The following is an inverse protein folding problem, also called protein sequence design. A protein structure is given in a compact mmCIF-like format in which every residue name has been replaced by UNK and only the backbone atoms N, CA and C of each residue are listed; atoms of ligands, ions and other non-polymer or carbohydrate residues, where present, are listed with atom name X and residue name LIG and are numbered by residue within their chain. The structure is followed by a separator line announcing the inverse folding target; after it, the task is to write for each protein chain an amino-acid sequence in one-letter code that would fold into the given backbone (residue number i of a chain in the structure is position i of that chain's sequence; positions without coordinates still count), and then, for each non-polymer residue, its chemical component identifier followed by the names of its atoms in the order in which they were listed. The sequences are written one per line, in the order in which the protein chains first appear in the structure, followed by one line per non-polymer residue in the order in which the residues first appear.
data_IF_765537339624
#
_entry.id   IF_765537339624
#
_cell.length_a   1.000
_cell.length_b   1.000
_cell.length_c   1.000
_cell.angle_alpha   90.00
_cell.angle_beta   90.00
_cell.angle_gamma   90.00
#
_symmetry.space_group_name_H-M   'P 1'
#
loop_
_entity.id
_entity.type
_entity.pdbx_description
1 polymer ?
#
# COMPACT_ATOMS: atom_id res chain seq x y z
N UNK A 1 -8.53 4.84 24.86
CA UNK A 1 -8.80 5.91 23.55
C UNK A 1 -7.99 4.84 22.39
N UNK A 2 -8.58 4.06 22.02
CA UNK A 2 -7.89 3.58 20.91
C UNK A 2 -8.07 3.87 19.49
N UNK A 3 -7.07 4.74 18.95
CA UNK A 3 -7.55 4.91 17.38
C UNK A 3 -8.12 4.25 16.61
N UNK A 4 -9.03 5.21 15.86
CA UNK A 4 -9.80 4.14 14.87
C UNK A 4 -9.57 3.41 13.99
N UNK A 5 -8.88 2.11 14.45
CA UNK A 5 -7.89 1.22 13.43
C UNK A 5 -9.41 0.56 12.56
N UNK A 6 -10.21 0.21 12.82
CA UNK A 6 -11.46 -0.29 12.30
C UNK A 6 -11.86 0.31 10.62
N UNK A 7 -12.24 -0.63 9.83
CA UNK A 7 -12.33 -0.18 8.44
C UNK A 7 -13.94 0.44 8.19
N UNK A 8 -13.47 1.64 7.39
CA UNK A 8 -15.05 2.51 7.30
C UNK A 8 -15.87 1.72 6.93
N UNK A 9 -17.19 1.98 6.71
CA UNK A 9 -18.19 0.81 6.28
C UNK A 9 -18.30 1.48 4.34
N UNK A 10 -17.62 0.85 3.44
CA UNK A 10 -17.72 1.01 2.21
C UNK A 10 -16.20 1.44 1.88
N UNK A 11 -15.64 1.72 2.67
CA UNK A 11 -13.93 2.16 2.60
C UNK A 11 -13.11 0.80 1.73
N UNK A 12 -11.89 1.49 1.04
CA UNK A 12 -11.83 0.50 0.24
C UNK A 12 -10.28 0.08 1.08
N UNK A 13 -10.19 -1.50 1.10
CA UNK A 13 -8.75 -2.12 1.37
C UNK A 13 -8.09 -1.44 1.89
N UNK A 14 -7.01 -0.65 0.76
CA UNK A 14 -5.92 0.36 0.33
C UNK A 14 -6.12 1.55 1.07
N UNK A 15 -7.03 2.09 0.84
CA UNK A 15 -7.41 3.49 1.88
C UNK A 15 -7.92 3.14 3.21
N UNK A 16 -7.86 1.99 3.58
CA UNK A 16 -8.46 1.84 4.96
C UNK A 16 -6.58 1.12 5.35
N UNK A 17 -5.98 0.41 4.59
CA UNK A 17 -4.33 0.25 5.59
C UNK A 17 -3.60 1.99 5.43
N UNK A 18 -4.05 2.58 4.15
CA UNK A 18 -2.95 3.64 4.38
C UNK A 18 -3.26 4.67 5.04
N UNK A 19 -4.60 4.72 5.76
CA UNK A 19 -5.30 5.46 6.87
C UNK A 19 -4.63 4.67 8.17
N UNK A 20 -4.63 3.44 8.51
CA UNK A 20 -3.73 2.37 9.61
C UNK A 20 -2.51 3.28 9.75
N UNK A 21 -2.25 3.14 8.55
CA UNK A 21 -0.32 3.80 8.86
C UNK A 21 -0.14 5.18 8.89
N UNK A 22 -1.35 6.43 8.37
CA UNK A 22 -0.83 7.31 9.13
C UNK A 22 -2.01 7.81 10.81
N UNK A 23 -2.72 7.19 11.10
CA UNK A 23 -2.64 6.26 12.71
C UNK A 23 -1.25 5.92 13.55
N UNK A 24 -0.43 6.04 12.49
CA UNK A 24 1.06 5.26 13.62
C UNK A 24 1.02 3.62 13.60
N UNK A 25 -0.03 3.07 12.99
CA UNK A 25 -0.02 1.67 13.11
C UNK A 25 1.41 0.91 12.99
N UNK A 26 2.43 1.67 12.33
CA UNK A 26 3.83 1.20 12.09
C UNK A 26 4.39 1.14 13.75
N UNK A 27 4.10 2.08 14.62
CA UNK A 27 4.42 2.18 16.04
C UNK A 27 3.89 1.47 17.23
N UNK A 28 2.43 0.17 16.89
CA UNK A 28 2.16 -0.09 17.64
C UNK A 28 2.57 -1.50 17.17
N UNK A 29 3.60 -2.31 18.09
CA UNK A 29 3.47 -3.35 18.35
C UNK A 29 2.71 -4.03 19.48
N UNK A 30 1.98 -5.44 18.66
CA UNK A 30 1.34 -6.18 19.13
C UNK A 30 1.93 -7.53 19.20
N UNK A 31 1.07 -8.28 19.98
CA UNK A 31 1.15 -9.90 19.86
C UNK A 31 -0.09 -10.25 19.35
N UNK A 32 -0.19 -11.54 18.60
CA UNK A 32 -1.58 -12.04 18.54
C UNK A 32 -2.55 -12.06 19.32
N UNK A 33 -2.49 -11.94 20.53
CA UNK A 33 -3.66 -11.62 21.68
C UNK A 33 -4.13 -10.49 21.48
N UNK A 34 -3.05 -9.77 21.57
CA UNK A 34 -2.99 -8.22 22.08
C UNK A 34 -4.06 -7.84 20.86
N UNK A 35 -3.84 -8.31 19.71
CA UNK A 35 -4.06 -7.50 18.32
C UNK A 35 -5.76 -8.72 18.05
N UNK A 36 -6.22 -9.71 18.59
CA UNK A 36 -7.61 -9.69 19.01
C UNK A 36 -8.39 -8.72 19.81
N UNK A 37 -7.48 -8.30 21.23
CA UNK A 37 -8.21 -7.47 21.55
C UNK A 37 -8.81 -5.96 20.85
N UNK A 38 -8.14 -5.77 19.43
CA UNK A 38 -8.49 -4.76 18.75
C UNK A 38 -10.20 -5.06 17.69
N UNK A 39 -10.61 -6.16 17.94
CA UNK A 39 -11.81 -6.34 17.62
C UNK A 39 -11.86 -6.83 15.53
N UNK A 40 -13.10 -6.89 15.47
CA UNK A 40 -13.02 -6.90 13.74
C UNK A 40 -12.56 -5.10 13.21
N UNK A 41 -10.67 -5.46 12.59
CA UNK A 41 -10.19 -4.48 11.95
C UNK A 41 -11.06 -4.00 10.46
N UNK A 42 -10.65 -5.13 10.15
CA UNK A 42 -10.56 -5.47 8.23
C UNK A 42 -12.67 -5.20 8.07
N UNK A 43 -13.28 -5.89 9.14
CA UNK A 43 -14.88 -6.59 9.00
C UNK A 43 -14.48 -7.58 7.67
N UNK A 44 -13.95 -8.11 7.65
CA UNK A 44 -13.88 -9.25 6.56
C UNK A 44 -12.82 -10.76 7.81
N UNK A 45 -13.96 -11.65 7.74
CA UNK A 45 -13.93 -12.44 8.70
C UNK A 45 -12.27 -13.54 8.70
N UNK A 46 -12.12 -13.28 6.68
CA UNK A 46 -10.57 -13.60 6.34
C UNK A 46 -9.68 -13.14 6.98
N UNK A 47 -9.31 -12.14 7.06
CA UNK A 47 -8.35 -10.58 7.49
C UNK A 47 -8.24 -10.69 8.93
N UNK A 48 -9.38 -10.54 9.68
CA UNK A 48 -9.54 -10.54 10.74
C UNK A 48 -8.98 -11.83 11.46
N UNK A 49 -9.43 -12.78 11.20
CA UNK A 49 -8.52 -14.13 11.88
C UNK A 49 -7.31 -14.15 11.44
N UNK A 50 -7.01 -13.84 10.13
CA UNK A 50 -5.37 -13.68 9.93
C UNK A 50 -4.63 -13.09 10.88
N UNK A 51 -5.26 -11.98 11.78
CA UNK A 51 -4.32 -10.62 12.28
C UNK A 51 -3.97 -11.45 13.51
N UNK A 52 -5.21 -12.06 14.04
CA UNK A 52 -5.35 -12.73 15.58
C UNK A 52 -4.35 -14.35 15.83
N UNK A 53 -4.12 -14.34 14.62
CA UNK A 53 -3.26 -15.58 14.32
C UNK A 53 -1.42 -15.38 14.72
N UNK A 54 -0.92 -14.34 14.63
CA UNK A 54 0.49 -14.41 14.41
C UNK A 54 0.97 -14.33 15.47
N UNK A 55 1.88 -15.21 16.03
CA UNK A 55 2.79 -15.31 16.67
C UNK A 55 3.93 -14.72 17.42
N UNK A 56 4.69 -14.17 16.23
CA UNK A 56 5.53 -13.31 16.88
C UNK A 56 5.32 -11.84 16.48
N UNK A 57 5.94 -10.63 17.62
CA UNK A 57 5.44 -9.72 18.00
C UNK A 57 6.06 -8.59 16.48
N UNK A 58 5.03 -8.26 15.82
CA UNK A 58 4.92 -7.47 14.61
C UNK A 58 4.20 -6.42 15.08
N UNK A 59 4.97 -4.81 14.25
CA UNK A 59 4.07 -3.39 14.53
C UNK A 59 2.40 -3.94 13.80
N UNK A 60 1.53 -3.63 14.20
CA UNK A 60 0.10 -3.33 13.60
C UNK A 60 0.43 -3.59 12.23
N UNK A 61 1.19 -2.51 11.33
CA UNK A 61 1.30 -2.22 10.30
C UNK A 61 1.70 -3.46 9.55
N UNK A 62 2.85 -3.99 10.14
CA UNK A 62 3.46 -5.24 8.94
C UNK A 62 2.30 -6.64 9.41
N UNK A 63 1.42 -6.67 10.45
CA UNK A 63 0.30 -7.41 10.76
C UNK A 63 -0.68 -7.28 9.78
N UNK A 64 -1.14 -6.18 9.75
CA UNK A 64 -1.93 -5.57 8.51
C UNK A 64 -1.81 -5.91 7.03
N UNK A 65 -0.66 -5.87 6.57
CA UNK A 65 -0.11 -5.77 5.29
C UNK A 65 -0.29 -7.47 4.79
N UNK A 66 0.17 -7.88 5.81
CA UNK A 66 0.42 -9.52 5.78
C UNK A 66 -0.93 -10.49 5.70
N UNK A 67 -1.99 -9.72 6.32
CA UNK A 67 -3.06 -10.25 6.85
C UNK A 67 -4.25 -9.85 5.66
N UNK A 68 -3.67 -8.92 4.76
CA UNK A 68 -4.70 -8.63 3.50
C UNK A 68 -3.81 -9.46 2.47
N UNK A 69 -2.58 -9.54 2.36
CA UNK A 69 -1.66 -10.11 1.42
C UNK A 69 -2.67 -11.82 1.68
N UNK A 70 -2.58 -12.34 2.55
CA UNK A 70 -3.04 -13.77 2.95
C UNK A 70 -4.55 -13.75 2.19
N UNK A 71 -5.40 -12.46 2.08
CA UNK A 71 -6.29 -12.81 1.89
C UNK A 71 -6.79 -12.52 0.15
N UNK A 72 -5.79 -11.79 -0.14
CA UNK A 72 -5.76 -11.10 -1.47
C UNK A 72 -4.43 -11.69 -2.08
N UNK A 73 -4.23 -13.46 -2.35
CA UNK A 73 -2.77 -13.47 -2.83
C UNK A 73 -2.57 -13.13 -4.15
N UNK A 74 -3.46 -12.70 -4.62
CA UNK A 74 -3.28 -11.73 -6.20
C UNK A 74 -3.31 -10.04 -5.98
N UNK A 75 -1.98 -9.60 -6.64
CA UNK A 75 -2.24 -7.96 -6.82
C UNK A 75 -3.13 -7.46 -7.52
N UNK A 76 -3.92 -8.18 -8.37
CA UNK A 76 -4.96 -7.83 -9.23
C UNK A 76 -6.21 -7.43 -8.15
N UNK A 77 -6.50 -8.16 -7.97
CA UNK A 77 -7.68 -8.39 -6.51
C UNK A 77 -7.61 -7.54 -6.02
N UNK A 78 -6.76 -6.30 -5.82
CA UNK A 78 -6.92 -5.35 -4.54
C UNK A 78 -6.70 -4.22 -5.42
N UNK A 79 -7.77 -3.71 -5.23
CA UNK A 79 -8.05 -2.22 -6.56
C UNK A 79 -7.34 -0.73 -5.60
N UNK A 80 -7.09 -0.57 -6.11
CA UNK A 80 -6.44 1.01 -6.13
C UNK A 80 -7.47 1.68 -7.35
N UNK A 81 -8.81 2.45 -6.79
CA UNK A 81 -9.17 3.38 -7.52
C UNK A 81 -8.85 4.85 -7.37
N UNK A 82 -8.13 5.49 -8.63
CA UNK A 82 -8.36 6.66 -8.98
C UNK A 82 -9.56 6.85 -9.74
N UNK A 83 -10.16 7.89 -8.59
CA UNK A 83 -11.46 8.58 -9.11
C UNK A 83 -10.41 9.82 -10.29
N UNK A 84 -10.99 10.26 -11.16
CA UNK A 84 -10.70 11.28 -11.87
C UNK A 84 -9.85 12.48 -11.07
N UNK A 85 -8.93 12.44 -10.53
CA UNK A 85 -8.49 13.01 -9.16
C UNK A 85 -7.95 14.63 -10.14
N UNK A 86 -9.29 15.67 -9.70
CA UNK A 86 -8.27 16.81 -10.20
C UNK A 86 -7.67 18.06 -9.03
N UNK A 87 -7.35 17.62 -7.68
CA UNK A 87 -6.28 18.56 -7.22
C UNK A 87 -5.63 17.54 -6.59
N UNK A 88 -3.91 17.89 -6.44
CA UNK A 88 -2.91 17.45 -6.25
C UNK A 88 -2.91 16.72 -5.44
N UNK A 89 -3.25 17.05 -4.62
CA UNK A 89 -3.44 16.53 -3.00
C UNK A 89 -4.07 14.95 -3.48
N UNK A 90 -5.16 14.89 -3.69
CA UNK A 90 -5.60 14.00 -4.38
C UNK A 90 -5.05 12.47 -5.45
N UNK A 91 -4.39 12.98 -6.26
CA UNK A 91 -3.51 12.50 -6.49
C UNK A 91 -2.14 11.75 -6.41
N UNK A 92 -1.61 12.86 -4.99
CA UNK A 92 -0.67 12.55 -3.88
C UNK A 92 -1.54 11.22 -3.18
N UNK A 93 -2.44 11.30 -2.46
CA UNK A 93 -3.01 9.88 -2.07
C UNK A 93 -3.17 9.00 -2.74
N UNK A 94 -3.62 8.88 -4.10
CA UNK A 94 -3.73 7.72 -5.07
C UNK A 94 -2.65 7.34 -5.00
N UNK A 95 -1.06 8.11 -5.46
CA UNK A 95 -0.11 7.63 -5.63
C UNK A 95 0.79 6.62 -4.62
N UNK A 96 0.17 7.19 -2.87
CA UNK A 96 0.53 6.53 -1.66
C UNK A 96 -0.50 5.29 -1.55
N UNK A 97 -1.31 5.32 -2.18
CA UNK A 97 -2.60 4.29 -2.01
C UNK A 97 -2.07 2.84 -3.26
N UNK A 98 -1.08 3.36 -4.49
CA UNK A 98 -0.73 2.59 -5.21
C UNK A 98 0.46 1.67 -4.33
N UNK A 99 1.41 2.68 -3.89
CA UNK A 99 2.41 2.29 -3.21
C UNK A 99 2.21 1.38 -1.87
N UNK A 100 1.36 1.57 -1.19
CA UNK A 100 0.58 0.61 0.15
C UNK A 100 0.32 -0.60 -0.81
N UNK A 101 -0.51 -0.63 -1.90
CA UNK A 101 -0.64 -1.78 -2.46
C UNK A 101 0.83 -2.78 -3.40
N UNK A 102 1.60 -2.19 -3.38
CA UNK A 102 2.90 -2.86 -3.50
C UNK A 102 3.44 -3.37 -2.47
N UNK A 103 3.54 -2.61 -1.71
CA UNK A 103 3.89 -3.35 -0.05
C UNK A 103 3.43 -4.05 0.49
N UNK A 104 1.84 -4.83 0.30
CA UNK A 104 1.27 -5.52 0.95
C UNK A 104 2.06 -6.55 -0.24
N UNK A 105 2.33 -6.70 -1.23
CA UNK A 105 2.99 -7.64 -2.20
C UNK A 105 4.37 -7.70 -2.01
N UNK A 106 4.91 -7.40 -1.06
CA UNK A 106 6.64 -7.00 -0.89
C UNK A 106 6.78 -8.60 -0.09
N UNK A 107 8.45 -8.57 0.09
CA UNK A 107 8.89 -9.75 1.18
C UNK A 107 8.40 -9.20 2.36
N UNK A 108 7.62 -9.57 3.23
CA UNK A 108 7.04 -8.70 4.58
C UNK A 108 8.51 -9.43 5.57
N UNK A 109 9.27 -10.84 5.15
CA UNK A 109 10.61 -10.78 5.52
C UNK A 109 12.12 -9.92 5.73
N UNK A 110 11.59 -9.19 4.87
CA UNK A 110 12.89 -8.74 4.29
C UNK A 110 12.76 -7.56 5.07
N UNK A 111 13.34 -7.52 6.27
CA UNK A 111 13.24 -5.80 7.50
C UNK A 111 14.08 -4.45 6.81
N UNK A 112 14.90 -5.50 5.50
CA UNK A 112 15.73 -4.08 4.37
C UNK A 112 14.84 -3.46 3.51
N UNK A 113 13.43 -3.76 3.36
CA UNK A 113 12.25 -3.20 2.63
C UNK A 113 11.84 -1.72 3.62
N UNK A 114 11.58 -0.60 2.77
CA UNK A 114 10.71 0.22 3.25
C UNK A 114 9.84 -0.09 3.78
N UNK A 115 9.37 0.17 4.96
CA UNK A 115 7.99 0.00 6.06
C UNK A 115 7.44 1.29 5.88
N UNK A 116 7.97 2.29 5.08
CA UNK A 116 6.81 3.90 4.55
C UNK A 116 6.59 3.83 3.44
N UNK A 117 5.33 3.99 3.43
CA UNK A 117 4.72 4.63 1.97
C UNK A 117 4.71 5.34 1.02
N UNK A 118 5.51 6.62 1.52
CA UNK A 118 5.77 7.91 1.26
C UNK A 118 7.52 7.92 0.93
N UNK A 119 8.00 6.89 1.00
CA UNK A 119 9.66 5.82 1.15
C UNK A 119 9.82 4.93 0.05
N UNK A 120 8.50 4.47 -0.52
CA UNK A 120 8.53 3.24 -1.44
C UNK A 120 8.73 3.84 -2.70
N UNK A 121 9.67 3.35 -3.37
CA UNK A 121 9.53 3.39 -4.64
C UNK A 121 8.66 2.37 -5.77
N UNK A 122 7.91 3.76 -5.88
CA UNK A 122 6.77 2.63 -6.74
C UNK A 122 7.38 1.76 -8.10
N UNK A 123 6.52 0.61 -8.88
CA UNK A 123 6.77 0.43 -9.70
C UNK A 123 7.36 1.52 -11.03
N UNK A 124 7.57 1.14 -12.25
CA UNK A 124 7.69 1.56 -13.43
C UNK A 124 6.09 1.50 -14.26
N UNK A 125 5.68 0.32 -13.74
CA UNK A 125 4.10 0.41 -14.20
C UNK A 125 2.79 1.02 -13.25
N UNK A 126 3.25 0.89 -12.17
CA UNK A 126 2.88 1.61 -11.22
C UNK A 126 2.63 3.24 -11.25
N UNK A 127 3.99 3.87 -11.80
CA UNK A 127 4.17 5.20 -12.43
C UNK A 127 3.00 5.34 -13.37
N UNK A 128 3.22 4.60 -14.61
CA UNK A 128 2.78 4.63 -15.80
C UNK A 128 0.89 4.59 -15.14
N UNK A 129 0.78 4.03 -14.31
CA UNK A 129 -0.96 3.52 -14.18
C UNK A 129 -1.21 5.26 -13.19
N UNK A 130 -0.65 5.87 -12.31
CA UNK A 130 -0.47 7.36 -11.87
C UNK A 130 -0.55 8.15 -12.69
N UNK A 131 0.09 8.51 -14.19
CA UNK A 131 0.52 9.10 -14.93
C UNK A 131 -0.45 9.55 -15.80
N UNK A 132 -1.36 7.99 -16.48
CA UNK A 132 -2.76 7.65 -17.12
C UNK A 132 -2.96 8.27 -16.37
N UNK A 133 -3.81 8.27 -15.01
CA UNK A 133 -5.25 8.91 -14.48
C UNK A 133 -5.07 10.26 -13.83
N UNK A 134 -3.88 11.06 -14.61
CA UNK A 134 -3.93 12.23 -13.92
C UNK A 134 -4.48 13.61 -15.10
N UNK A 135 -5.39 14.31 -14.70
CA UNK A 135 -6.26 15.40 -15.29
C UNK A 135 -4.54 16.10 -16.45
N UNK A 136 -5.51 16.18 -17.48
CA UNK A 136 -4.50 16.80 -18.84
C UNK A 136 -3.58 17.78 -18.09
N UNK A 137 -3.88 19.11 -17.32
CA UNK A 137 -2.88 19.79 -16.80
C UNK A 137 -1.91 19.42 -16.09
N UNK A 138 -1.90 18.41 -15.54
CA UNK A 138 -0.69 17.45 -15.12
C UNK A 138 0.01 16.57 -15.86
N UNK A 139 -1.05 15.51 -16.68
CA UNK A 139 -0.09 14.81 -17.38
C UNK A 139 1.30 15.18 -18.10
N UNK A 140 1.52 15.67 -19.01
CA UNK A 140 2.48 15.98 -19.45
C UNK A 140 3.74 16.26 -18.31
N UNK A 141 3.57 16.93 -17.50
CA UNK A 141 4.86 17.19 -16.69
C UNK A 141 5.09 16.03 -15.35
N UNK A 142 4.39 15.28 -15.68
CA UNK A 142 4.28 14.40 -14.87
C UNK A 142 5.01 12.80 -15.70
N UNK A 143 4.75 12.76 -16.74
CA UNK A 143 5.19 11.86 -18.20
C UNK A 143 6.42 12.22 -18.39
N UNK A 144 7.38 13.70 -17.87
CA UNK A 144 8.31 14.19 -17.97
C UNK A 144 9.21 13.71 -17.01
N UNK A 145 8.40 14.07 -15.92
CA UNK A 145 9.38 13.35 -14.80
C UNK A 145 10.15 11.67 -14.52
N UNK A 146 11.38 11.55 -14.81
CA UNK A 146 12.63 10.55 -14.57
C UNK A 146 11.70 9.35 -13.83
N UNK A 147 11.02 8.42 -14.20
CA UNK A 147 11.33 7.28 -13.01
C UNK A 147 12.55 7.02 -13.08
N UNK A 148 13.36 7.05 -12.15
CA UNK A 148 14.48 7.27 -11.25
C UNK A 148 14.73 5.43 -12.20
N UNK A 149 15.48 4.97 -13.27
CA UNK A 149 15.43 3.76 -13.64
C UNK A 149 16.75 3.26 -12.80
N UNK A 150 16.33 2.52 -11.91
CA UNK A 150 17.69 1.73 -11.49
C UNK A 150 17.65 0.00 -12.79
N UNK A 151 17.91 0.40 -13.49
CA UNK A 151 18.39 -0.35 -14.50
C UNK A 151 18.45 -0.17 -15.83
N UNK A 152 19.62 0.43 -16.63
CA UNK A 152 19.78 0.68 -17.97
C UNK A 152 19.26 0.03 -18.87
N UNK A 153 18.85 0.04 -20.09
CA UNK A 153 19.23 -0.90 -21.15
C UNK A 153 20.38 -1.40 -21.43
N UNK A 154 20.95 -2.41 -21.78
CA UNK A 154 22.32 -2.65 -22.00
C UNK A 154 22.17 -2.87 -23.81
N UNK A 155 23.34 -2.93 -24.01
CA UNK A 155 23.48 -2.62 -25.14
C UNK A 155 23.39 -3.41 -26.54
N UNK A 156 22.85 -4.67 -25.95
CA UNK A 156 21.98 -5.14 -27.29
C UNK A 156 20.97 -5.06 -27.70
N UNK A 157 20.30 -3.94 -27.38
CA UNK A 157 18.65 -3.39 -27.80
C UNK A 157 19.09 -2.15 -28.18
N UNK A 158 20.60 -1.41 -28.81
CA UNK A 158 21.08 -0.12 -29.43
C UNK A 158 21.78 -0.54 -30.88
N UNK A 159 21.70 -1.56 -31.09
CA UNK A 159 22.88 -2.02 -32.51
C UNK A 159 21.87 -2.21 -33.82
N UNK A 160 21.37 -0.57 -34.09
CA UNK A 160 20.92 0.17 -35.04
C UNK A 160 21.08 1.34 -35.29
#
# INVERSE_FOLDING_TARGET
MWKDFSRLPGEHIITWLLRCWDNRASGLELEGREAKQLGSLSREGGTDKAIGKKAQALSLWRQLLSSVRERYPFGEDVACRPGKWTPMERGIQYLRELAVREMVYYDLDNMQLPTDPDQVQCTQQTWRKFVRSAPSSYANSLAVMDWKSKEAPTVDEVVG
#
